data_IF_316647418206
#
_entry.id   IF_316647418206
#
_cell.length_a   1.000
_cell.length_b   1.000
_cell.length_c   1.000
_cell.angle_alpha   90.00
_cell.angle_beta   90.00
_cell.angle_gamma   90.00
#
_symmetry.space_group_name_H-M   'P 1'
#
loop_
_entity.id
_entity.type
_entity.pdbx_description
1 polymer ?
#
# COMPACT_ATOMS: atom_id res chain seq x y z
N UNK A 1 -17.15 18.33 -8.64
CA UNK A 1 -15.82 17.47 -9.84
C UNK A 1 -15.75 15.98 -9.57
N UNK A 2 -15.69 15.58 -10.33
CA UNK A 2 -15.94 13.89 -10.47
C UNK A 2 -15.22 13.47 -11.55
N UNK A 3 -14.04 12.36 -11.19
CA UNK A 3 -13.25 11.73 -12.29
C UNK A 3 -13.46 9.94 -12.83
N UNK A 4 -13.36 9.35 -13.59
CA UNK A 4 -13.78 8.28 -13.80
C UNK A 4 -12.62 7.60 -14.40
N UNK A 5 -12.00 6.34 -13.96
CA UNK A 5 -10.88 5.75 -14.31
C UNK A 5 -11.27 4.86 -15.24
N UNK A 6 -10.37 4.64 -16.39
CA UNK A 6 -10.52 3.17 -17.53
C UNK A 6 -9.43 2.22 -17.31
N UNK A 7 -9.31 1.07 -16.84
CA UNK A 7 -8.21 0.42 -16.95
C UNK A 7 -7.96 -0.14 -17.81
N UNK A 8 -7.18 -0.25 -18.41
CA UNK A 8 -7.41 -1.30 -19.89
C UNK A 8 -5.96 -2.60 -20.04
N UNK A 9 -6.50 -3.62 -20.49
CA UNK A 9 -5.98 -4.64 -20.39
C UNK A 9 -6.60 -6.06 -20.09
N UNK A 10 -6.26 -7.07 -20.87
CA UNK A 10 -6.96 -8.45 -21.14
C UNK A 10 -6.71 -8.96 -19.68
N UNK A 11 -5.51 -8.88 -19.18
CA UNK A 11 -4.50 -9.66 -17.98
C UNK A 11 -5.42 -9.23 -16.72
N UNK A 12 -6.10 -7.72 -16.35
CA UNK A 12 -7.02 -7.38 -15.49
C UNK A 12 -8.51 -7.94 -15.38
N UNK A 13 -8.84 -8.41 -16.95
CA UNK A 13 -10.01 -8.88 -16.93
C UNK A 13 -10.19 -10.62 -16.59
N UNK A 14 -9.31 -11.39 -17.00
CA UNK A 14 -8.94 -12.42 -16.57
C UNK A 14 -8.74 -12.77 -15.33
N UNK A 15 -8.30 -11.77 -14.52
CA UNK A 15 -7.68 -11.86 -13.01
C UNK A 15 -6.20 -12.27 -12.97
N UNK A 16 -5.23 -12.41 -14.09
CA UNK A 16 -4.00 -12.38 -14.18
C UNK A 16 -3.07 -11.20 -13.16
N UNK A 17 -3.80 -10.48 -12.99
CA UNK A 17 -3.08 -9.65 -12.32
C UNK A 17 -4.31 -8.42 -11.72
N UNK A 18 -3.42 -7.97 -10.48
CA UNK A 18 -4.33 -7.19 -9.55
C UNK A 18 -3.97 -5.57 -10.45
N UNK A 19 -5.72 -4.82 -10.26
CA UNK A 19 -5.51 -3.24 -10.83
C UNK A 19 -5.08 -2.72 -9.93
N UNK A 20 -3.58 -2.18 -9.17
CA UNK A 20 -2.92 -1.48 -8.16
C UNK A 20 -3.21 0.06 -8.66
N UNK A 21 -3.34 0.29 -10.02
CA UNK A 21 -3.39 1.48 -10.63
C UNK A 21 -4.16 2.22 -10.33
N UNK A 22 -5.22 1.77 -10.38
CA UNK A 22 -7.17 2.66 -10.29
C UNK A 22 -7.20 2.89 -8.71
N UNK A 23 -6.98 1.86 -8.23
CA UNK A 23 -6.48 2.46 -6.54
C UNK A 23 -5.66 3.60 -6.10
N UNK A 24 -4.63 3.89 -6.76
CA UNK A 24 -3.51 4.90 -6.91
C UNK A 24 -3.90 5.74 -7.34
N UNK A 25 -4.26 5.54 -8.84
CA UNK A 25 -5.04 7.04 -8.71
C UNK A 25 -6.39 7.64 -8.32
N UNK A 26 -7.08 6.44 -7.66
CA UNK A 26 -8.11 6.66 -7.13
C UNK A 26 -8.00 7.99 -5.37
N UNK A 27 -7.06 7.01 -4.87
CA UNK A 27 -6.13 7.54 -3.54
C UNK A 27 -6.04 9.16 -3.87
N UNK A 28 -5.01 9.38 -4.67
CA UNK A 28 -4.08 10.46 -5.14
C UNK A 28 -5.39 11.64 -5.61
N UNK A 29 -6.37 11.20 -6.53
CA UNK A 29 -7.28 11.66 -7.05
C UNK A 29 -8.26 12.49 -5.29
N UNK A 30 -8.71 11.73 -4.95
CA UNK A 30 -9.30 11.83 -3.33
C UNK A 30 -8.49 12.88 -2.33
N UNK A 31 -7.03 12.55 -2.43
CA UNK A 31 -6.31 13.85 -1.37
C UNK A 31 -6.53 15.32 -1.88
N UNK A 32 -6.39 15.42 -3.21
CA UNK A 32 -6.41 16.75 -4.23
C UNK A 32 -8.45 17.04 -4.10
N UNK A 33 -9.19 16.12 -3.58
CA UNK A 33 -10.90 16.94 -3.47
C UNK A 33 -11.20 16.07 -4.39
N UNK A 34 -11.09 15.83 -5.59
CA UNK A 34 -11.40 14.79 -6.84
C UNK A 34 -12.05 13.62 -6.55
N UNK A 35 -13.54 13.67 -6.54
CA UNK A 35 -14.37 12.41 -6.03
C UNK A 35 -14.27 11.16 -7.31
N UNK A 36 -13.36 10.14 -7.31
CA UNK A 36 -14.31 9.15 -8.14
C UNK A 36 -15.53 8.33 -8.28
N UNK A 37 -15.73 8.70 -9.72
CA UNK A 37 -17.41 8.23 -9.87
C UNK A 37 -17.44 6.44 -9.93
N UNK A 38 -16.71 6.41 -11.03
CA UNK A 38 -16.80 4.65 -11.36
C UNK A 38 -14.83 4.30 -11.78
N UNK A 39 -13.98 3.19 -11.05
CA UNK A 39 -13.53 2.62 -12.23
C UNK A 39 -14.14 1.38 -13.29
N UNK A 40 -13.40 1.74 -14.44
CA UNK A 40 -14.44 0.74 -15.38
C UNK A 40 -12.99 -0.21 -16.56
N UNK A 41 -12.82 -1.34 -16.28
CA UNK A 41 -11.86 -2.25 -16.66
C UNK A 41 -12.58 -2.69 -18.18
N UNK A 42 -11.56 -2.68 -19.13
CA UNK A 42 -12.05 -2.87 -20.48
C UNK A 42 -10.64 -3.29 -21.30
N UNK A 43 -11.36 -4.20 -22.04
CA UNK A 43 -10.10 -5.43 -22.89
C UNK A 43 -8.98 -4.07 -23.99
N UNK A 44 -8.08 -4.66 -24.65
CA UNK A 44 -7.34 -4.13 -25.35
C UNK A 44 -8.07 -4.13 -26.71
N UNK A 45 -8.98 -3.31 -26.86
CA UNK A 45 -10.19 -3.63 -27.45
C UNK A 45 -10.51 -2.13 -28.16
N UNK A 46 -10.45 -2.13 -29.18
CA UNK A 46 -10.81 -0.34 -29.73
C UNK A 46 -12.31 -0.26 -29.55
N UNK A 47 -13.41 -0.75 -29.68
CA UNK A 47 -14.69 -0.35 -29.50
C UNK A 47 -14.87 -0.30 -28.24
N UNK A 48 -14.07 -1.31 -27.49
CA UNK A 48 -14.36 -1.05 -25.98
C UNK A 48 -14.06 0.34 -25.35
N UNK A 49 -12.94 0.41 -25.53
CA UNK A 49 -12.24 1.71 -25.21
C UNK A 49 -12.77 2.90 -25.78
N UNK A 50 -13.51 3.08 -26.89
CA UNK A 50 -14.49 4.22 -27.36
C UNK A 50 -15.68 3.97 -26.60
N UNK A 51 -16.33 3.64 -26.87
CA UNK A 51 -17.45 3.15 -25.58
C UNK A 51 -16.72 3.51 -24.43
N UNK A 52 -16.59 3.27 -23.65
CA UNK A 52 -16.39 3.48 -22.24
C UNK A 52 -16.05 5.19 -22.42
N UNK A 53 -14.45 5.20 -22.79
CA UNK A 53 -14.59 7.14 -23.47
C UNK A 53 -15.43 7.67 -23.10
N UNK A 54 -16.62 7.68 -24.16
CA UNK A 54 -17.97 8.01 -24.67
C UNK A 54 -19.24 7.93 -23.20
N UNK A 55 -19.10 6.73 -22.55
CA UNK A 55 -19.72 6.54 -21.42
C UNK A 55 -19.46 7.62 -20.16
N UNK A 56 -17.96 7.64 -19.80
CA UNK A 56 -17.19 8.05 -18.57
C UNK A 56 -17.35 9.67 -19.16
N UNK A 57 -17.28 10.53 -20.35
CA UNK A 57 -17.22 11.64 -20.63
C UNK A 57 -18.93 12.14 -20.67
N UNK A 58 -19.57 11.35 -20.28
CA UNK A 58 -20.95 11.69 -19.38
C UNK A 58 -21.31 12.07 -18.33
N UNK A 59 -20.58 11.31 -17.60
CA UNK A 59 -20.57 11.03 -16.34
C UNK A 59 -19.66 11.90 -15.12
N UNK A 60 -18.20 11.96 -15.76
CA UNK A 60 -17.16 12.39 -15.32
C UNK A 60 -16.71 14.30 -15.80
N UNK A 61 -15.96 14.80 -15.11
CA UNK A 61 -15.18 15.90 -15.55
C UNK A 61 -13.71 15.45 -16.26
N UNK A 62 -13.39 14.62 -15.53
CA UNK A 62 -11.68 14.28 -15.45
C UNK A 62 -11.78 12.33 -15.78
N UNK A 63 -11.34 12.10 -17.29
CA UNK A 63 -11.25 10.59 -17.54
C UNK A 63 -9.93 10.55 -17.68
N UNK A 64 -9.39 9.34 -16.78
CA UNK A 64 -7.74 8.94 -16.71
C UNK A 64 -7.92 7.54 -16.97
N UNK A 65 -7.24 6.98 -18.15
CA UNK A 65 -7.05 5.91 -18.47
C UNK A 65 -5.15 5.25 -18.36
N UNK A 66 -5.46 4.35 -18.13
CA UNK A 66 -3.95 3.34 -17.91
C UNK A 66 -3.95 1.83 -18.53
N UNK A 67 -3.02 1.99 -19.11
CA UNK A 67 -2.76 0.76 -20.29
C UNK A 67 -2.77 0.95 -22.00
N UNK A 68 -1.91 0.16 -22.56
CA UNK A 68 -2.32 0.06 -24.19
C UNK A 68 -1.80 0.78 -24.54
N UNK A 69 -0.83 1.49 -24.10
CA UNK A 69 0.54 2.68 -24.51
C UNK A 69 1.69 2.46 -24.86
N UNK A 70 1.93 1.12 -25.13
CA UNK A 70 3.35 0.20 -25.70
C UNK A 70 3.00 -0.20 -27.15
N UNK A 71 4.22 -0.27 -27.42
CA UNK A 71 4.76 -0.35 -28.71
C UNK A 71 4.04 -1.73 -29.15
N UNK A 72 3.49 -2.60 -28.82
CA UNK A 72 3.26 -3.86 -29.70
C UNK A 72 1.99 -3.52 -29.93
N UNK A 73 1.05 -4.63 -30.90
CA UNK A 73 0.17 -4.73 -31.72
C UNK A 73 -0.90 -4.46 -30.89
N UNK A 74 -1.06 -5.14 -29.78
CA UNK A 74 -2.25 -4.95 -28.86
C UNK A 74 -2.66 -3.99 -28.10
N UNK A 75 -1.55 -2.85 -27.88
CA UNK A 75 -1.58 -1.45 -27.44
C UNK A 75 -2.63 -0.73 -28.20
N UNK A 76 -3.58 -0.82 -28.52
CA UNK A 76 -4.43 0.15 -29.09
C UNK A 76 -4.95 1.34 -28.75
N UNK A 77 -4.81 1.64 -27.63
CA UNK A 77 -4.90 2.74 -26.45
C UNK A 77 -4.55 3.93 -27.39
N UNK A 78 -4.09 4.51 -27.81
CA UNK A 78 -2.93 5.57 -28.18
C UNK A 78 -4.28 5.80 -29.48
N UNK A 79 -4.01 4.91 -30.24
CA UNK A 79 -4.81 5.04 -31.51
C UNK A 79 -6.38 5.58 -31.52
N UNK A 80 -6.42 4.65 -30.92
CA UNK A 80 -8.41 5.01 -30.44
C UNK A 80 -8.49 5.85 -29.75
N UNK A 81 -7.85 6.53 -28.63
CA UNK A 81 -7.10 8.57 -27.92
C UNK A 81 -7.75 9.08 -29.34
N UNK A 82 -6.59 8.98 -30.24
CA UNK A 82 -6.08 9.97 -31.27
C UNK A 82 -7.63 9.83 -31.79
N UNK A 83 -8.24 9.05 -32.55
CA UNK A 83 -9.81 8.76 -33.08
C UNK A 83 -10.66 9.47 -32.59
N UNK A 84 -11.08 8.91 -31.12
CA UNK A 84 -12.45 9.70 -30.31
C UNK A 84 -11.80 11.39 -30.44
N UNK A 85 -10.74 11.77 -30.08
CA UNK A 85 -10.36 13.30 -30.40
C UNK A 85 -10.44 13.82 -32.30
N UNK A 86 -11.02 12.94 -32.87
CA UNK A 86 -10.52 13.20 -34.20
C UNK A 86 -9.33 14.26 -35.00
N UNK A 87 -8.22 13.30 -34.41
CA UNK A 87 -6.72 13.62 -34.01
C UNK A 87 -5.71 13.01 -35.24
N UNK A 88 -5.19 13.59 -35.19
CA UNK A 88 -4.17 12.71 -36.30
C UNK A 88 -2.88 12.62 -35.50
N UNK A 89 -2.09 11.34 -35.68
CA UNK A 89 -0.29 11.36 -35.23
C UNK A 89 0.36 12.23 -35.12
N UNK A 90 1.37 12.68 -35.01
CA UNK A 90 2.56 13.73 -34.94
C UNK A 90 3.58 13.07 -34.20
N UNK A 91 4.94 12.54 -35.01
CA UNK A 91 6.29 12.77 -34.17
C UNK A 91 6.81 14.06 -32.97
N UNK A 92 6.69 13.01 -32.45
CA UNK A 92 7.31 14.22 -30.62
C UNK A 92 9.13 13.65 -30.76
N UNK A 93 9.82 14.90 -31.21
CA UNK A 93 11.16 14.99 -31.20
C UNK A 93 11.71 14.63 -29.96
N UNK A 94 11.61 15.58 -29.52
CA UNK A 94 11.58 14.83 -27.72
C UNK A 94 11.57 14.04 -26.65
N UNK A 95 9.90 13.17 -27.16
CA UNK A 95 10.15 11.73 -26.89
C UNK A 95 10.89 10.61 -27.60
N UNK A 96 11.23 10.90 -29.05
CA UNK A 96 11.95 9.96 -29.39
C UNK A 96 13.37 10.09 -28.89
N UNK A 97 13.90 11.79 -28.36
CA UNK A 97 15.10 11.47 -27.63
C UNK A 97 15.42 10.25 -26.88
N UNK A 98 14.09 10.52 -25.70
CA UNK A 98 13.98 9.77 -24.74
C UNK A 98 13.66 8.62 -24.56
N UNK A 99 13.08 7.76 -26.19
CA UNK A 99 13.01 6.31 -25.85
C UNK A 99 14.52 6.06 -26.28
N UNK A 100 15.49 7.14 -27.19
CA UNK A 100 16.98 6.23 -27.51
C UNK A 100 17.52 6.40 -26.46
N UNK A 101 17.70 7.18 -25.46
CA UNK A 101 18.31 7.25 -24.06
C UNK A 101 17.97 6.37 -23.35
N UNK A 102 17.21 6.00 -23.49
CA UNK A 102 16.63 5.07 -22.31
C UNK A 102 17.13 3.22 -23.31
N UNK A 103 16.73 3.16 -24.68
CA UNK A 103 17.52 2.19 -25.01
C UNK A 103 18.86 2.13 -25.31
N UNK A 104 19.79 3.33 -25.20
CA UNK A 104 20.71 3.30 -25.17
C UNK A 104 21.37 3.59 -23.69
N UNK A 105 21.04 3.07 -22.44
CA UNK A 105 21.36 2.97 -21.15
C UNK A 105 21.15 1.33 -20.90
N UNK A 106 20.10 1.15 -20.73
CA UNK A 106 19.28 0.07 -20.89
C UNK A 106 19.21 -1.03 -21.80
N UNK A 107 19.06 -1.14 -22.83
CA UNK A 107 18.73 -1.89 -23.83
C UNK A 107 19.54 -2.18 -24.25
N UNK A 108 20.18 -3.91 -24.82
CA UNK A 108 21.55 -4.33 -25.92
C UNK A 108 21.22 -4.22 -27.14
N UNK A 109 19.80 -4.12 -27.65
CA UNK A 109 19.27 -4.46 -28.46
C UNK A 109 19.39 -3.37 -29.22
N UNK A 110 19.51 -2.76 -30.93
CA UNK A 110 19.33 -1.83 -31.35
C UNK A 110 17.75 -1.17 -31.19
N UNK A 111 17.51 -0.10 -31.43
CA UNK A 111 15.85 0.39 -32.03
C UNK A 111 15.48 0.20 -32.62
N UNK A 112 14.65 -0.41 -32.54
CA UNK A 112 13.69 -0.94 -33.84
C UNK A 112 12.32 0.36 -34.50
N UNK A 113 11.95 0.16 -35.63
CA UNK A 113 11.18 0.91 -35.23
C UNK A 113 9.76 1.39 -34.80
N UNK A 114 9.65 -0.10 -34.88
CA UNK A 114 8.05 -0.37 -33.43
C UNK A 114 8.32 0.93 -32.33
N UNK A 115 9.63 0.32 -31.92
CA UNK A 115 10.43 2.01 -31.01
C UNK A 115 9.92 2.90 -30.74
N UNK A 116 10.20 3.29 -31.88
CA UNK A 116 10.11 4.79 -32.52
C UNK A 116 8.89 5.28 -32.62
N UNK A 117 7.73 4.37 -32.91
CA UNK A 117 6.85 4.56 -32.90
C UNK A 117 5.69 5.11 -32.11
N UNK A 118 6.36 4.85 -30.52
CA UNK A 118 6.56 5.04 -29.15
C UNK A 118 6.15 7.11 -29.27
N UNK A 119 7.11 7.48 -30.46
CA UNK A 119 7.55 9.51 -30.48
C UNK A 119 5.74 9.47 -31.24
N UNK A 120 4.97 8.69 -31.81
CA UNK A 120 3.99 9.15 -32.77
C UNK A 120 3.11 9.48 -30.98
N UNK A 121 2.61 10.62 -31.80
CA UNK A 121 1.30 11.28 -30.17
C UNK A 121 0.40 11.93 -31.03
N UNK A 122 -0.97 12.11 -30.43
CA UNK A 122 -1.98 13.13 -30.59
C UNK A 122 -1.41 14.54 -31.13
N UNK A 123 -1.65 15.43 -32.28
CA UNK A 123 -1.27 16.66 -32.58
C UNK A 123 -1.42 17.83 -31.52
N UNK A 124 -2.69 17.31 -30.87
CA UNK A 124 -3.08 18.45 -29.91
C UNK A 124 -2.82 17.88 -28.99
N UNK A 125 -2.60 16.96 -28.29
CA UNK A 125 -1.88 16.70 -27.36
C UNK A 125 -1.32 16.89 -26.28
N UNK A 126 -1.04 17.59 -25.35
CA UNK A 126 -0.09 17.78 -24.41
C UNK A 126 0.46 16.37 -23.79
N UNK A 127 2.04 16.33 -24.53
CA UNK A 127 2.82 15.25 -24.03
C UNK A 127 3.15 15.40 -22.49
N UNK A 128 3.38 14.07 -21.91
CA UNK A 128 3.44 13.91 -19.83
C UNK A 128 4.58 13.26 -20.78
N UNK A 129 6.11 13.94 -20.51
CA UNK A 129 7.28 13.25 -20.59
C UNK A 129 7.38 12.22 -19.55
N UNK A 130 7.52 10.95 -19.75
CA UNK A 130 7.81 9.55 -19.36
C UNK A 130 8.94 9.36 -19.10
N UNK A 131 9.88 9.92 -17.47
CA UNK A 131 11.66 9.56 -17.37
C UNK A 131 11.49 8.02 -16.88
N UNK A 132 10.75 7.06 -16.78
CA UNK A 132 11.23 5.99 -16.73
C UNK A 132 10.78 4.69 -17.75
N UNK A 133 10.23 5.18 -18.36
CA UNK A 133 9.37 4.15 -19.65
C UNK A 133 9.43 5.16 -20.94
N UNK A 134 9.13 3.90 -22.42
CA UNK A 134 9.08 4.64 -23.45
C UNK A 134 8.07 5.22 -24.17
N UNK A 135 6.86 4.73 -23.33
CA UNK A 135 6.02 5.17 -23.63
C UNK A 135 4.82 6.94 -22.71
N UNK A 136 4.93 7.92 -23.46
CA UNK A 136 4.51 9.34 -22.77
C UNK A 136 3.18 8.89 -22.38
N UNK A 137 2.92 9.68 -21.41
CA UNK A 137 1.18 9.94 -21.25
C UNK A 137 0.78 11.30 -22.31
N UNK A 138 -0.71 11.13 -21.99
CA UNK A 138 -1.12 12.02 -22.47
C UNK A 138 -2.12 12.92 -22.21
N UNK A 139 -1.96 14.18 -22.43
CA UNK A 139 -3.10 15.17 -21.88
C UNK A 139 -3.81 15.40 -22.97
N UNK A 140 -5.23 15.74 -23.20
CA UNK A 140 -6.63 16.18 -24.34
C UNK A 140 -7.35 17.01 -23.20
N UNK A 141 -8.10 17.87 -24.06
CA UNK A 141 -9.20 18.44 -23.44
C UNK A 141 -10.19 18.39 -24.50
N UNK A 142 -11.45 17.98 -24.40
CA UNK A 142 -12.72 18.32 -25.46
C UNK A 142 -14.11 19.03 -24.22
N UNK A 143 -14.54 19.39 -24.65
CA UNK A 143 -15.78 20.21 -24.10
C UNK A 143 -15.98 20.54 -22.53
N UNK A 144 -14.79 20.55 -22.19
CA UNK A 144 -14.62 21.39 -20.90
C UNK A 144 -13.79 20.32 -20.49
N UNK A 145 -13.85 19.02 -20.44
CA UNK A 145 -13.60 18.05 -19.69
C UNK A 145 -11.88 17.48 -20.10
N UNK A 146 -11.42 17.01 -18.96
CA UNK A 146 -9.70 16.51 -19.13
C UNK A 146 -9.82 14.90 -19.11
N UNK A 147 -9.01 14.50 -20.52
CA UNK A 147 -8.80 13.24 -20.49
C UNK A 147 -6.93 12.98 -20.47
N UNK A 148 -7.18 12.03 -19.62
CA UNK A 148 -5.34 11.50 -19.29
C UNK A 148 -5.04 10.16 -19.37
N UNK A 149 -3.97 9.82 -20.75
CA UNK A 149 -3.74 8.31 -20.87
C UNK A 149 -2.55 8.07 -20.06
N UNK A 150 -1.73 7.38 -19.66
CA UNK A 150 -0.91 6.68 -19.03
C UNK A 150 -0.69 5.37 -19.25
N UNK A 151 0.69 5.29 -19.38
CA UNK A 151 1.36 3.84 -19.75
C UNK A 151 0.76 2.73 -18.73
N UNK A 152 0.27 1.51 -18.95
CA UNK A 152 -0.02 0.61 -17.72
C UNK A 152 0.70 -0.06 -16.25
N UNK A 153 2.55 0.55 -17.11
CA UNK A 153 3.39 -0.35 -16.06
C UNK A 153 3.23 0.69 -14.47
N UNK A 154 3.19 0.28 -13.17
CA UNK A 154 2.77 1.02 -12.26
C UNK A 154 3.97 2.07 -11.96
N UNK A 155 4.65 1.67 -11.94
CA UNK A 155 6.01 2.98 -11.07
C UNK A 155 5.72 3.68 -12.13
N UNK A 156 5.73 3.94 -13.80
CA UNK A 156 5.42 4.88 -14.36
C UNK A 156 4.39 5.56 -14.28
N UNK A 157 3.40 5.04 -14.59
CA UNK A 157 1.53 5.47 -13.99
C UNK A 157 1.71 6.12 -12.61
N UNK A 158 2.52 6.06 -11.67
CA UNK A 158 2.65 6.64 -10.61
C UNK A 158 3.42 8.28 -10.72
N UNK A 159 4.13 7.61 -11.51
CA UNK A 159 5.62 9.02 -11.66
C UNK A 159 4.98 10.13 -12.44
N UNK A 160 4.04 9.53 -13.46
CA UNK A 160 3.44 10.68 -14.17
C UNK A 160 2.05 10.93 -13.52
N UNK A 161 1.54 10.32 -12.56
CA UNK A 161 0.13 11.16 -11.95
C UNK A 161 0.79 11.98 -10.49
N UNK A 162 1.65 11.54 -9.87
CA UNK A 162 2.44 12.50 -8.87
C UNK A 162 3.13 13.96 -9.40
N UNK A 163 4.27 13.52 -10.43
CA UNK A 163 5.01 14.71 -11.19
C UNK A 163 3.99 15.86 -11.59
N UNK A 164 3.19 15.08 -12.64
CA UNK A 164 2.78 15.64 -13.65
C UNK A 164 0.94 15.99 -13.55
N UNK A 165 0.16 14.88 -13.98
CA UNK A 165 -0.94 14.85 -13.71
C UNK A 165 -1.64 15.71 -12.54
N UNK A 166 -1.36 15.72 -11.44
CA UNK A 166 -2.17 15.95 -10.10
C UNK A 166 -1.82 17.71 -9.71
N UNK A 167 -0.65 18.06 -10.31
CA UNK A 167 -0.41 19.52 -10.03
C UNK A 167 -1.00 20.32 -11.39
N UNK A 168 -0.87 19.88 -12.26
CA UNK A 168 -1.85 20.25 -13.49
C UNK A 168 -3.41 20.86 -13.12
N UNK A 169 -4.18 19.46 -12.67
CA UNK A 169 -5.12 19.40 -12.31
C UNK A 169 -5.36 20.30 -11.02
N UNK A 170 -4.80 20.13 -9.76
CA UNK A 170 -4.53 21.27 -9.15
C UNK A 170 -4.64 22.59 -9.41
N UNK A 171 -4.05 22.70 -10.16
CA UNK A 171 -3.99 24.34 -11.30
C UNK A 171 -5.21 24.72 -11.12
N UNK A 172 -5.77 23.46 -12.78
CA UNK A 172 -7.03 23.76 -13.55
C UNK A 172 -8.08 23.73 -13.07
N UNK A 173 -8.39 23.62 -11.85
CA UNK A 173 -9.92 23.29 -11.59
C UNK A 173 -10.06 23.70 -9.71
N UNK A 174 -10.83 24.50 -9.54
CA UNK A 174 -11.26 25.02 -8.35
C UNK A 174 -11.50 23.59 -7.46
N UNK A 175 -11.31 23.26 -6.65
CA UNK A 175 -11.53 22.31 -5.80
C UNK A 175 -12.12 22.16 -4.53
N UNK A 176 -12.91 21.11 -3.77
CA UNK A 176 -13.24 21.36 -2.39
C UNK A 176 -11.74 20.76 -1.80
N UNK A 177 -11.82 20.74 -0.72
CA UNK A 177 -11.19 20.31 0.61
C UNK A 177 -11.56 18.93 0.63
N UNK A 178 -10.80 17.61 1.13
CA UNK A 178 -11.24 16.45 1.77
C UNK A 178 -10.50 16.12 3.02
N UNK A 179 -11.18 15.86 3.61
CA UNK A 179 -10.09 15.48 4.96
C UNK A 179 -10.84 14.19 5.86
N UNK A 180 -10.20 13.01 5.99
CA UNK A 180 -9.61 11.89 6.13
C UNK A 180 -9.36 11.83 7.90
N UNK A 181 -10.88 11.07 8.07
CA UNK A 181 -9.66 10.55 9.90
C UNK A 181 -10.09 9.06 10.17
N UNK A 182 -9.37 8.06 9.97
CA UNK A 182 -9.55 6.76 10.91
C UNK A 182 -9.05 6.53 12.13
N UNK A 183 -9.72 5.85 12.76
CA UNK A 183 -9.83 4.97 14.01
C UNK A 183 -9.89 3.76 13.89
N UNK A 184 -8.71 2.89 14.48
CA UNK A 184 -9.06 1.28 14.57
C UNK A 184 -9.88 1.03 16.02
N UNK A 185 -10.57 -0.12 15.76
CA UNK A 185 -11.14 -0.78 17.39
C UNK A 185 -10.76 -2.26 16.93
N UNK A 186 -11.04 -2.60 18.40
CA UNK A 186 -10.51 -4.02 18.80
C UNK A 186 -11.35 -4.64 19.46
N UNK A 187 -11.62 -5.32 19.44
CA UNK A 187 -12.27 -6.29 20.73
C UNK A 187 -13.79 -6.74 20.40
N UNK A 188 -14.59 -6.17 19.39
CA UNK A 188 -15.67 -5.42 19.12
C UNK A 188 -15.83 -5.58 17.57
N UNK A 189 -17.44 -6.63 17.50
CA UNK A 189 -17.47 -6.90 15.69
C UNK A 189 -18.01 -5.57 15.19
N UNK A 190 -18.67 -5.34 14.05
CA UNK A 190 -18.81 -4.15 13.15
C UNK A 190 -20.39 -3.99 13.76
N UNK A 191 -21.02 -4.93 13.53
CA UNK A 191 -22.74 -4.80 13.80
C UNK A 191 -22.53 -4.71 15.63
N UNK A 192 -21.69 -4.81 16.31
CA UNK A 192 -21.46 -4.49 17.88
C UNK A 192 -21.33 -2.75 18.35
N UNK A 193 -20.77 -2.72 17.43
CA UNK A 193 -19.75 -1.33 17.47
C UNK A 193 -21.23 -0.14 16.09
N UNK A 194 -22.00 -0.71 15.38
CA UNK A 194 -22.67 -0.10 14.96
C UNK A 194 -23.96 0.38 15.66
N UNK A 195 -24.23 -0.62 16.59
CA UNK A 195 -25.58 -0.56 17.62
C UNK A 195 -24.93 0.31 18.68
N UNK A 196 -24.03 0.60 18.69
CA UNK A 196 -23.45 1.71 20.17
C UNK A 196 -23.19 3.27 19.39
N UNK A 197 -23.42 2.71 18.29
CA UNK A 197 -22.65 4.55 17.25
C UNK A 197 -24.30 5.05 16.66
N UNK A 198 -25.51 4.08 16.76
CA UNK A 198 -26.62 4.81 16.00
C UNK A 198 -27.13 5.50 16.08
N UNK A 199 -27.57 6.44 17.44
CA UNK A 199 -27.43 7.85 17.83
C UNK A 199 -27.15 8.72 17.06
N UNK A 200 -25.35 8.53 17.15
CA UNK A 200 -24.46 9.51 17.37
C UNK A 200 -24.36 9.94 15.52
N UNK A 201 -24.83 8.55 14.75
CA UNK A 201 -24.50 8.26 13.06
C UNK A 201 -25.79 9.00 13.50
N UNK A 202 -26.63 9.08 13.41
CA UNK A 202 -28.19 9.44 12.56
C UNK A 202 -28.07 10.85 13.05
N UNK A 203 -27.16 11.55 13.85
CA UNK A 203 -26.97 13.14 14.01
C UNK A 203 -25.73 13.61 13.00
N UNK A 204 -25.16 13.07 12.65
CA UNK A 204 -23.92 13.22 11.78
C UNK A 204 -24.56 14.73 10.92
N UNK A 205 -23.87 15.61 11.06
CA UNK A 205 -23.83 16.95 10.02
C UNK A 205 -23.47 16.37 8.55
N UNK A 206 -24.14 17.03 7.82
CA UNK A 206 -24.61 16.19 6.26
C UNK A 206 -23.41 16.68 5.21
N UNK A 207 -22.52 17.02 5.58
CA UNK A 207 -20.79 16.82 5.17
C UNK A 207 -19.94 15.90 5.53
N UNK A 208 -20.46 15.31 6.59
CA UNK A 208 -19.55 13.83 7.02
C UNK A 208 -20.40 12.81 6.46
N UNK A 209 -18.85 12.01 6.25
CA UNK A 209 -20.30 10.80 5.91
C UNK A 209 -18.69 9.71 6.59
N UNK A 210 -19.45 8.59 7.27
CA UNK A 210 -18.82 8.07 7.83
C UNK A 210 -19.08 6.76 7.44
N UNK A 211 -17.97 5.82 7.67
CA UNK A 211 -17.89 4.60 7.18
C UNK A 211 -17.31 3.18 8.21
N UNK A 212 -17.58 2.02 8.20
CA UNK A 212 -17.07 0.92 8.70
C UNK A 212 -16.42 0.16 7.52
N UNK A 213 -15.28 -0.08 7.94
CA UNK A 213 -14.00 -1.19 7.45
C UNK A 213 -13.47 -1.83 7.69
N UNK A 214 -14.53 -3.04 7.87
CA UNK A 214 -13.93 -4.09 8.67
C UNK A 214 -13.11 -5.08 8.53
N UNK A 215 -12.15 -5.60 9.04
CA UNK A 215 -11.00 -6.03 9.21
C UNK A 215 -10.86 -7.71 9.95
N UNK A 216 -10.19 -8.82 9.82
CA UNK A 216 -10.20 -9.63 10.96
C UNK A 216 -9.47 -9.08 12.51
N UNK A 217 -10.70 -9.63 13.12
CA UNK A 217 -10.39 -9.20 14.34
C UNK A 217 -10.45 -7.57 14.74
N UNK A 218 -10.46 -6.35 13.81
CA UNK A 218 -10.54 -5.49 13.80
C UNK A 218 -11.45 -4.36 13.09
N UNK A 219 -11.98 -3.13 13.46
CA UNK A 219 -12.74 -2.23 12.63
C UNK A 219 -12.30 -1.10 12.52
N UNK A 220 -12.08 -0.69 10.98
CA UNK A 220 -11.83 0.90 11.31
C UNK A 220 -12.47 1.85 10.64
N UNK A 221 -13.14 2.86 11.51
CA UNK A 221 -14.06 3.64 11.72
C UNK A 221 -13.69 4.80 10.80
N UNK A 222 -13.99 5.67 9.75
CA UNK A 222 -13.40 6.35 9.15
C UNK A 222 -14.64 7.23 8.62
N UNK A 223 -14.28 8.79 9.21
CA UNK A 223 -15.09 10.01 8.71
C UNK A 223 -14.15 10.78 7.88
N UNK A 224 -14.79 10.88 6.85
CA UNK A 224 -14.63 11.68 5.58
C UNK A 224 -15.38 12.95 5.71
N UNK A 225 -15.29 14.21 5.46
CA UNK A 225 -15.33 15.73 5.11
C UNK A 225 -14.84 16.09 4.36
N UNK A 226 -16.08 17.17 3.33
CA UNK A 226 -16.01 17.66 2.52
C UNK A 226 -16.66 19.26 2.55
N UNK A 227 -15.96 20.43 1.77
CA UNK A 227 -16.20 21.56 1.95
C UNK A 227 -14.91 22.23 1.31
N UNK A 228 -14.92 23.99 1.42
CA UNK A 228 -14.36 24.65 0.88
C UNK A 228 -13.41 25.27 1.81
N UNK A 229 -13.62 25.10 3.92
CA UNK A 229 -12.56 25.59 4.62
C UNK A 229 -11.87 24.17 4.92
N UNK A 230 -11.02 24.35 5.19
CA UNK A 230 -10.01 22.93 5.18
C UNK A 230 -9.61 22.63 7.22
N UNK A 231 -9.69 23.93 7.64
CA UNK A 231 -9.66 24.29 8.99
C UNK A 231 -10.70 24.09 9.94
N UNK A 232 -12.00 24.30 9.17
CA UNK A 232 -13.45 24.16 9.60
C UNK A 232 -13.74 22.35 9.51
N UNK A 233 -12.93 21.88 8.44
CA UNK A 233 -13.40 20.17 8.31
C UNK A 233 -12.82 20.14 9.02
N UNK A 234 -11.45 19.84 9.70
CA UNK A 234 -10.06 19.45 10.23
C UNK A 234 -11.15 18.99 11.78
N UNK A 235 -11.22 20.55 12.05
CA UNK A 235 -12.11 20.89 13.38
C UNK A 235 -13.18 20.07 13.63
N UNK A 236 -14.39 20.03 12.44
CA UNK A 236 -15.43 19.48 12.65
C UNK A 236 -15.69 17.72 12.82
N UNK A 237 -14.59 17.10 11.69
CA UNK A 237 -13.90 15.90 12.19
C UNK A 237 -13.43 15.46 13.86
N UNK A 238 -12.32 16.38 13.97
CA UNK A 238 -11.97 16.02 15.89
C UNK A 238 -12.99 16.18 16.40
N UNK A 239 -13.69 16.91 16.97
CA UNK A 239 -14.80 17.03 17.28
C UNK A 239 -16.10 15.59 17.32
N UNK A 240 -16.00 15.23 16.21
CA UNK A 240 -16.72 14.13 16.11
C UNK A 240 -15.76 13.06 16.45
N UNK A 241 -14.61 12.97 16.49
CA UNK A 241 -13.59 12.03 16.98
C UNK A 241 -13.94 11.75 18.57
N UNK A 242 -13.91 13.23 19.41
CA UNK A 242 -13.94 13.28 20.78
C UNK A 242 -15.47 12.50 21.16
N UNK A 243 -16.11 12.83 20.42
CA UNK A 243 -17.62 11.85 20.56
C UNK A 243 -17.57 10.29 20.53
N UNK A 244 -16.64 10.01 19.44
CA UNK A 244 -16.61 8.40 19.49
C UNK A 244 -15.72 8.06 20.65
N UNK A 245 -14.72 8.88 20.70
CA UNK A 245 -14.09 8.26 22.19
C UNK A 245 -14.61 7.65 23.48
N UNK A 246 -15.86 8.85 23.55
CA UNK A 246 -16.47 9.12 24.75
C UNK A 246 -17.71 7.52 24.93
N UNK A 247 -17.84 7.44 23.49
CA UNK A 247 -18.93 6.42 23.64
C UNK A 247 -18.11 4.89 23.59
N UNK A 248 -17.14 5.07 23.05
CA UNK A 248 -16.58 3.10 22.75
C UNK A 248 -15.50 3.11 23.75
N UNK A 249 -14.62 4.60 24.12
CA UNK A 249 -13.72 4.29 25.46
C UNK A 249 -12.58 2.92 24.63
N UNK A 250 -12.70 1.91 25.55
CA UNK A 250 -11.42 1.21 25.52
C UNK A 250 -11.68 0.18 24.37
N UNK A 251 -12.81 0.44 23.78
CA UNK A 251 -12.95 -0.43 22.19
C UNK A 251 -11.78 0.10 21.20
N UNK A 252 -11.30 1.69 21.41
CA UNK A 252 -10.58 2.34 20.12
C UNK A 252 -9.23 1.77 20.61
N UNK A 253 -8.17 1.25 19.67
CA UNK A 253 -7.21 0.65 19.61
C UNK A 253 -5.84 1.79 19.82
N UNK A 254 -6.23 2.56 19.05
CA UNK A 254 -5.16 3.92 18.55
C UNK A 254 -5.78 4.74 17.61
N UNK A 255 -5.31 5.82 17.65
CA UNK A 255 -5.09 6.37 16.20
C UNK A 255 -4.01 6.57 15.42
N UNK A 256 -4.52 5.92 14.29
CA UNK A 256 -3.48 5.81 13.03
C UNK A 256 -3.81 6.54 12.61
N UNK A 257 -2.59 7.47 12.33
CA UNK A 257 -2.25 8.28 11.33
C UNK A 257 -2.18 7.39 10.32
N UNK A 258 -3.38 7.33 9.37
CA UNK A 258 -3.13 6.71 7.89
C UNK A 258 -2.15 6.71 6.96
N UNK A 259 -1.13 7.54 7.20
CA UNK A 259 -0.39 7.30 6.01
C UNK A 259 1.30 7.06 6.47
N UNK A 260 1.38 6.60 7.55
CA UNK A 260 2.84 5.63 8.29
C UNK A 260 2.88 4.62 8.37
N UNK A 261 3.35 3.58 8.16
CA UNK A 261 3.64 1.89 8.23
C UNK A 261 4.84 2.22 9.45
N UNK A 262 3.93 1.55 10.66
CA UNK A 262 4.55 1.02 11.46
C UNK A 262 6.05 0.79 11.47
N UNK A 263 6.59 0.01 10.48
CA UNK A 263 7.87 -0.39 10.10
C UNK A 263 8.67 0.92 10.11
N UNK A 264 7.99 2.02 9.10
CA UNK A 264 8.40 3.41 8.95
C UNK A 264 8.79 4.22 10.36
N UNK A 265 7.73 4.39 11.29
CA UNK A 265 7.70 4.80 12.59
C UNK A 265 9.19 3.95 13.26
N UNK A 266 8.75 2.77 13.49
CA UNK A 266 9.93 2.11 14.38
C UNK A 266 11.60 2.68 13.42
N UNK A 267 11.51 2.46 12.12
CA UNK A 267 12.76 2.63 11.26
C UNK A 267 13.38 4.23 11.50
N UNK A 268 12.38 5.40 11.86
CA UNK A 268 12.71 6.74 12.00
C UNK A 268 13.29 6.92 13.64
N UNK A 269 12.61 6.57 14.79
CA UNK A 269 12.60 6.29 15.80
C UNK A 269 14.16 5.61 15.84
N UNK A 270 14.45 4.33 15.38
CA UNK A 270 15.70 3.98 15.68
C UNK A 270 17.03 4.65 15.31
N UNK A 271 16.92 5.06 13.94
CA UNK A 271 17.48 5.59 13.02
C UNK A 271 18.29 7.12 13.93
N UNK A 272 17.20 7.64 14.31
CA UNK A 272 17.70 8.96 15.48
C UNK A 272 18.53 8.80 16.42
N UNK A 273 17.94 7.31 17.39
CA UNK A 273 18.61 6.81 17.94
C UNK A 273 20.44 6.19 17.68
N UNK A 274 20.17 5.92 16.27
CA UNK A 274 21.52 5.26 15.67
C UNK A 274 21.47 3.58 16.18
N UNK A 275 20.40 3.11 16.58
CA UNK A 275 19.89 1.58 16.96
C UNK A 275 19.92 0.84 15.91
N UNK A 276 19.83 -0.61 15.94
CA UNK A 276 19.75 -1.09 15.30
C UNK A 276 18.64 -2.80 15.20
N UNK A 277 18.01 -3.40 14.57
CA UNK A 277 16.91 -3.67 14.76
C UNK A 277 17.59 -5.45 14.03
N UNK A 278 17.54 -6.41 14.39
CA UNK A 278 17.88 -7.57 13.57
C UNK A 278 16.09 -8.51 13.45
N UNK A 279 16.21 -9.61 12.66
CA UNK A 279 15.10 -10.41 12.63
C UNK A 279 15.69 -12.40 12.53
N UNK A 280 14.99 -13.23 13.35
CA UNK A 280 14.85 -14.25 13.40
C UNK A 280 13.31 -15.17 13.12
N UNK A 281 13.14 -15.57 12.06
CA UNK A 281 11.89 -15.97 11.24
C UNK A 281 11.70 -17.33 11.17
N UNK A 282 10.94 -17.49 11.56
CA UNK A 282 10.61 -19.54 11.31
C UNK A 282 8.88 -19.60 10.88
N UNK A 283 8.07 -19.28 11.24
CA UNK A 283 6.48 -19.55 10.71
C UNK A 283 6.03 -17.92 9.90
N UNK A 284 7.19 -16.66 10.15
CA UNK A 284 6.79 -15.65 8.92
C UNK A 284 7.71 -16.01 7.79
N UNK A 285 8.48 -16.98 7.47
CA UNK A 285 9.55 -17.15 6.22
C UNK A 285 9.99 -16.12 5.69
N UNK A 286 10.17 -15.05 6.32
CA UNK A 286 11.08 -13.51 6.07
C UNK A 286 10.96 -12.69 5.39
N UNK A 287 8.73 -12.50 5.69
CA UNK A 287 8.20 -11.80 5.49
C UNK A 287 8.24 -10.38 6.89
N UNK A 288 8.57 -10.41 7.83
CA UNK A 288 8.63 -9.63 8.80
C UNK A 288 10.18 -8.82 8.39
N UNK A 289 10.88 -9.12 7.78
CA UNK A 289 12.70 -8.53 6.89
C UNK A 289 12.09 -7.85 5.91
N UNK A 290 10.93 -8.79 4.87
CA UNK A 290 10.35 -7.99 3.96
C UNK A 290 9.99 -7.19 3.68
N UNK A 291 8.79 -6.85 4.70
CA UNK A 291 7.59 -5.86 5.48
C UNK A 291 8.89 -4.58 5.56
N UNK A 292 9.55 -4.63 6.36
CA UNK A 292 10.97 -3.69 7.34
C UNK A 292 11.57 -2.93 6.35
N UNK A 293 12.06 -3.76 4.91
CA UNK A 293 12.89 -3.65 4.10
C UNK A 293 11.89 -3.01 3.13
N UNK A 294 10.62 -2.72 2.77
CA UNK A 294 10.20 -2.20 1.82
C UNK A 294 10.30 -0.57 1.59
N UNK A 295 10.55 0.25 2.81
CA UNK A 295 10.59 1.50 3.06
C UNK A 295 12.22 1.88 2.43
N UNK A 296 12.45 2.93 1.87
CA UNK A 296 13.46 3.69 1.47
C UNK A 296 14.34 3.29 2.83
N UNK A 297 15.41 3.87 3.49
CA UNK A 297 16.43 4.51 4.53
C UNK A 297 16.44 2.75 5.50
N UNK A 298 15.73 1.94 5.49
CA UNK A 298 15.87 1.08 5.96
C UNK A 298 17.31 0.52 6.61
N UNK A 299 18.30 0.62 5.40
CA UNK A 299 19.22 -0.05 6.47
C UNK A 299 20.12 0.83 7.10
N UNK A 300 19.50 1.90 7.48
CA UNK A 300 20.51 2.98 8.62
C UNK A 300 20.02 2.31 9.42
N UNK A 301 18.86 1.24 10.23
CA UNK A 301 18.67 1.01 11.22
C UNK A 301 18.19 -0.43 11.07
N UNK A 302 18.26 -1.44 10.38
CA UNK A 302 18.15 -3.01 9.90
C UNK A 302 19.33 -3.47 9.84
N UNK A 303 19.98 -4.54 9.96
CA UNK A 303 21.07 -4.97 9.75
C UNK A 303 20.92 -6.63 8.64
N UNK A 304 20.15 -6.95 9.22
CA UNK A 304 19.57 -8.23 8.62
C UNK A 304 18.59 -9.35 9.47
N UNK A 305 18.17 -10.57 8.92
CA UNK A 305 17.32 -10.98 9.59
C UNK A 305 17.51 -12.40 8.70
N UNK A 306 17.32 -13.39 9.65
CA UNK A 306 17.61 -14.85 9.44
C UNK A 306 16.52 -15.84 9.28
N UNK A 307 15.86 -16.52 8.38
CA UNK A 307 14.89 -17.19 8.14
C UNK A 307 15.64 -18.70 8.71
N UNK A 308 15.22 -19.03 9.66
CA UNK A 308 15.61 -20.69 10.48
C UNK A 308 14.65 -20.88 10.50
N UNK A 309 13.79 -21.56 9.17
CA UNK A 309 12.75 -22.37 9.27
C UNK A 309 12.26 -23.68 9.56
N UNK A 310 13.68 -24.64 9.06
CA UNK A 310 13.53 -25.89 9.37
C UNK A 310 14.11 -25.65 11.09
N UNK A 311 14.24 -26.57 12.11
CA UNK A 311 14.25 -26.83 13.20
C UNK A 311 15.76 -27.35 13.53
N UNK A 312 16.25 -28.02 12.43
CA UNK A 312 17.86 -28.00 12.70
C UNK A 312 18.55 -26.91 12.24
N UNK A 313 18.02 -25.78 11.07
CA UNK A 313 18.90 -24.17 11.55
C UNK A 313 18.66 -23.61 12.34
N UNK A 314 17.77 -23.80 13.05
CA UNK A 314 17.18 -23.10 14.43
C UNK A 314 18.85 -23.82 15.35
N UNK A 315 18.91 -24.36 15.55
CA UNK A 315 19.85 -25.20 16.40
C UNK A 315 21.13 -24.97 15.82
N UNK A 316 21.72 -25.16 14.40
CA UNK A 316 22.97 -25.19 13.30
C UNK A 316 23.65 -23.55 13.53
N UNK A 317 22.62 -22.93 12.94
CA UNK A 317 23.15 -21.38 12.43
C UNK A 317 22.63 -20.33 13.88
N UNK A 318 21.76 -20.74 14.37
CA UNK A 318 20.71 -19.52 14.96
C UNK A 318 21.32 -19.92 16.78
N UNK A 319 21.83 -21.06 16.70
CA UNK A 319 22.82 -21.80 18.27
C UNK A 319 21.56 -21.85 19.08
N UNK A 320 19.77 -21.97 18.95
CA UNK A 320 19.21 -22.32 19.82
C UNK A 320 19.39 -23.84 20.45
N UNK A 321 19.60 -24.30 21.82
CA UNK A 321 19.66 -25.25 22.42
C UNK A 321 18.60 -26.27 22.45
N UNK A 322 19.52 -27.34 21.62
CA UNK A 322 18.85 -28.68 21.55
C UNK A 322 17.96 -29.04 22.59
N UNK A 323 18.39 -29.13 23.91
CA UNK A 323 17.99 -29.09 25.18
C UNK A 323 16.33 -28.52 25.45
N UNK A 324 16.54 -27.00 25.13
CA UNK A 324 15.56 -26.54 24.77
C UNK A 324 14.15 -26.07 24.21
N UNK A 325 14.48 -27.13 22.86
CA UNK A 325 13.70 -27.30 22.09
C UNK A 325 12.52 -28.47 22.54
N UNK A 326 13.87 -29.58 23.07
CA UNK A 326 13.28 -31.50 22.99
C UNK A 326 12.28 -30.81 24.16
N UNK A 327 12.67 -30.09 25.09
CA UNK A 327 11.76 -29.78 26.56
C UNK A 327 10.46 -29.00 26.41
N UNK A 328 10.77 -28.13 25.63
CA UNK A 328 9.57 -26.88 25.69
C UNK A 328 8.73 -27.27 24.24
N UNK A 329 9.25 -27.83 23.27
CA UNK A 329 8.91 -27.37 22.20
C UNK A 329 9.58 -26.51 20.40
N UNK A 330 9.52 -26.62 19.44
CA UNK A 330 9.66 -25.48 18.73
C UNK A 330 8.88 -24.40 18.65
N UNK A 331 7.53 -24.00 19.04
CA UNK A 331 6.78 -23.58 19.57
C UNK A 331 6.31 -23.38 20.64
N UNK A 332 7.17 -22.29 21.27
CA UNK A 332 7.38 -22.22 22.62
C UNK A 332 7.78 -20.92 22.88
N UNK A 333 7.73 -19.74 23.98
CA UNK A 333 7.89 -19.25 24.86
C UNK A 333 9.33 -18.80 24.99
N UNK A 334 10.15 -19.92 25.14
CA UNK A 334 11.73 -20.12 25.70
C UNK A 334 12.41 -20.31 23.91
N UNK A 335 11.51 -20.81 23.03
CA UNK A 335 12.52 -20.80 22.07
C UNK A 335 12.60 -19.84 21.22
N UNK A 336 10.60 -18.37 21.52
CA UNK A 336 11.31 -17.57 20.70
C UNK A 336 12.38 -16.31 21.43
N UNK A 337 12.19 -16.73 22.49
CA UNK A 337 13.29 -15.96 23.51
C UNK A 337 14.62 -16.08 23.09
N UNK A 338 15.22 -17.64 23.02
CA UNK A 338 16.51 -17.48 22.11
C UNK A 338 16.52 -17.20 20.93
N UNK A 339 15.94 -17.51 20.38
CA UNK A 339 15.78 -17.13 19.05
C UNK A 339 15.79 -15.50 19.18
N UNK A 340 15.40 -14.85 19.27
CA UNK A 340 15.38 -13.41 19.63
C UNK A 340 16.98 -12.81 19.92
N UNK A 341 17.35 -13.15 21.14
CA UNK A 341 18.45 -13.65 22.01
C UNK A 341 19.65 -13.24 20.78
N UNK A 342 19.70 -15.07 20.17
CA UNK A 342 21.12 -15.20 19.61
C UNK A 342 20.70 -14.56 17.89
N UNK A 343 20.19 -14.18 17.70
CA UNK A 343 19.80 -13.08 16.31
C UNK A 343 20.07 -11.52 17.09
N UNK A 344 20.30 -11.04 17.91
CA UNK A 344 20.46 -9.92 18.82
C UNK A 344 21.98 -9.97 18.65
N UNK A 345 22.70 -10.99 19.28
CA UNK A 345 24.17 -11.46 18.92
C UNK A 345 24.53 -11.63 17.74
N UNK A 346 24.33 -12.22 17.26
CA UNK A 346 24.53 -12.59 15.57
C UNK A 346 24.34 -11.49 14.98
N UNK A 347 23.52 -10.74 14.74
CA UNK A 347 23.73 -9.55 14.00
C UNK A 347 24.19 -8.18 14.60
N UNK A 348 24.48 -8.61 16.03
CA UNK A 348 25.30 -7.55 16.84
C UNK A 348 24.48 -6.07 16.72
N UNK A 349 23.19 -6.05 17.39
CA UNK A 349 21.89 -5.13 17.27
C UNK A 349 21.82 -4.81 18.76
N UNK A 350 21.07 -3.76 18.68
CA UNK A 350 20.26 -3.51 19.98
C UNK A 350 19.28 -4.05 20.41
N UNK A 351 18.30 -4.40 19.30
CA UNK A 351 17.08 -4.80 19.42
C UNK A 351 16.75 -6.19 18.10
N UNK A 352 16.18 -7.18 18.40
CA UNK A 352 15.98 -8.54 17.80
C UNK A 352 14.43 -8.93 17.79
N UNK A 353 13.30 -8.79 16.54
CA UNK A 353 12.56 -9.62 16.56
C UNK A 353 12.46 -10.95 16.21
N UNK A 354 11.90 -12.14 17.19
CA UNK A 354 11.41 -13.43 16.50
C UNK A 354 10.03 -13.93 16.50
N UNK A 355 10.20 -15.11 15.69
CA UNK A 355 8.99 -15.50 15.30
C UNK A 355 8.94 -17.10 15.63
N UNK A 356 8.28 -17.95 16.19
CA UNK A 356 7.73 -19.09 15.83
C UNK A 356 6.60 -20.04 16.12
N UNK A 357 6.14 -20.27 15.22
CA UNK A 357 4.85 -20.94 15.55
C UNK A 357 4.25 -22.06 14.53
N UNK A 358 2.96 -22.48 14.31
CA UNK A 358 2.44 -23.12 13.46
C UNK A 358 1.32 -22.34 12.49
N UNK A 359 1.83 -21.62 11.83
CA UNK A 359 1.03 -20.86 10.39
C UNK A 359 -0.24 -21.36 9.83
N UNK A 360 0.14 -22.52 10.06
CA UNK A 360 -1.13 -23.64 9.19
C UNK A 360 -0.84 -24.09 7.82
N UNK A 361 -1.81 -24.84 6.76
CA UNK A 361 -2.77 -25.25 7.61
C UNK A 361 -2.70 -26.46 8.26
N UNK A 362 -1.77 -26.74 8.02
CA UNK A 362 -0.99 -28.08 9.27
C UNK A 362 -0.60 -27.64 9.97
N UNK A 363 0.06 -29.00 11.01
CA UNK A 363 1.04 -28.74 12.26
C UNK A 363 2.12 -28.96 11.80
N UNK A 364 3.01 -27.90 12.21
CA UNK A 364 4.27 -28.51 11.71
C UNK A 364 5.25 -29.46 13.01
N UNK A 365 6.48 -29.31 12.90
CA UNK A 365 7.07 -29.78 14.35
C UNK A 365 7.24 -29.84 15.37
N UNK A 366 5.89 -29.24 16.02
CA UNK A 366 4.91 -29.39 17.05
C UNK A 366 3.50 -29.23 17.63
N UNK A 367 3.22 -29.67 18.62
CA UNK A 367 1.77 -30.59 18.99
C UNK A 367 0.84 -29.00 19.51
N UNK A 368 1.37 -27.73 19.20
CA UNK A 368 0.62 -26.77 19.00
C UNK A 368 -0.64 -26.62 18.04
N UNK A 369 -1.41 -26.12 18.63
CA UNK A 369 -2.74 -25.37 17.87
C UNK A 369 -2.22 -24.68 16.46
N UNK A 370 -2.94 -24.67 15.13
CA UNK A 370 -2.55 -23.98 13.94
C UNK A 370 -3.01 -22.68 14.57
N UNK A 371 -2.51 -21.45 13.87
CA UNK A 371 -2.33 -20.39 14.48
C UNK A 371 -1.90 -19.80 15.45
N UNK A 372 -1.15 -20.96 16.43
CA UNK A 372 -0.20 -20.87 17.50
C UNK A 372 0.97 -19.92 17.35
N UNK A 373 1.39 -18.68 17.68
CA UNK A 373 2.66 -18.11 17.23
C UNK A 373 2.85 -17.31 18.65
N UNK A 374 4.51 -17.23 18.78
CA UNK A 374 5.26 -16.97 19.79
C UNK A 374 6.18 -15.72 18.99
N UNK A 375 5.91 -14.59 19.43
CA UNK A 375 6.83 -13.59 19.01
C UNK A 375 7.89 -13.20 20.38
N UNK A 376 9.03 -13.02 19.83
CA UNK A 376 9.90 -12.92 20.79
C UNK A 376 10.94 -11.53 20.53
N UNK A 377 11.42 -10.90 21.91
CA UNK A 377 11.89 -9.06 21.58
C UNK A 377 12.49 -9.20 22.49
N UNK A 378 13.85 -8.71 21.99
CA UNK A 378 15.25 -8.77 22.74
C UNK A 378 15.56 -7.82 22.78
N UNK A 379 16.22 -6.76 23.64
CA UNK A 379 16.56 -5.48 24.43
C UNK A 379 18.14 -5.69 24.71
N UNK A 380 18.57 -4.42 24.40
CA UNK A 380 19.51 -4.55 25.55
C UNK A 380 19.73 -4.77 27.24
N UNK A 381 17.92 -4.50 27.69
CA UNK A 381 18.12 -4.81 28.71
C UNK A 381 17.35 -6.25 29.20
N UNK A 382 16.50 -6.88 28.53
CA UNK A 382 15.60 -7.70 28.54
C UNK A 382 15.34 -8.56 27.44
N UNK A 383 14.92 -10.15 27.71
CA UNK A 383 14.24 -11.06 26.81
C UNK A 383 13.24 -10.83 26.94
N UNK A 384 12.08 -11.02 26.15
CA UNK A 384 10.70 -11.41 26.37
C UNK A 384 9.91 -11.83 25.11
N UNK A 385 8.95 -12.60 25.81
CA UNK A 385 8.05 -13.20 24.27
C UNK A 385 6.38 -12.77 25.04
N UNK A 386 6.40 -12.97 23.81
CA UNK A 386 4.54 -12.66 23.41
C UNK A 386 3.60 -14.29 23.02
N UNK A 387 2.58 -14.82 23.80
CA UNK A 387 1.77 -15.77 22.74
C UNK A 387 0.45 -14.84 22.00
N UNK A 388 0.44 -15.14 21.05
CA UNK A 388 -0.85 -14.71 20.26
C UNK A 388 -1.11 -16.24 19.61
N UNK A 389 -2.76 -16.12 19.36
CA UNK A 389 -3.66 -17.22 18.69
C UNK A 389 -4.57 -16.34 17.35
N UNK A 390 -3.72 -16.62 16.61
CA UNK A 390 -4.64 -16.00 15.41
C UNK A 390 -5.27 -16.74 14.55
N UNK A 391 -6.22 -16.85 13.39
CA UNK A 391 -6.80 -18.19 12.32
C UNK A 391 -6.26 -18.93 12.14
N UNK A 392 -6.77 -19.79 11.01
CA UNK A 392 -6.04 -20.88 10.66
C UNK A 392 -5.73 -20.45 9.28
N UNK A 393 -5.70 -19.56 8.89
CA UNK A 393 -5.95 -18.99 7.30
C UNK A 393 -4.28 -18.47 7.35
N UNK A 394 -2.87 -19.25 6.74
CA UNK A 394 -1.43 -19.39 6.82
C UNK A 394 -1.50 -18.10 6.55
N UNK A 395 -1.61 -17.07 5.49
CA UNK A 395 -1.12 -16.05 5.07
C UNK A 395 -1.84 -14.82 6.44
N UNK A 396 -2.77 -15.28 6.60
CA UNK A 396 -3.44 -14.13 7.63
C UNK A 396 -2.60 -14.31 8.91
N UNK A 397 -2.42 -15.58 9.67
CA UNK A 397 -1.14 -16.11 10.75
C UNK A 397 -0.06 -15.43 10.31
N UNK A 398 0.77 -15.45 9.37
CA UNK A 398 1.71 -14.54 8.60
C UNK A 398 1.68 -13.05 9.16
N UNK A 399 0.60 -12.57 8.21
CA UNK A 399 0.69 -11.00 8.26
C UNK A 399 0.30 -10.36 9.69
N UNK A 400 -0.78 -11.36 10.52
CA UNK A 400 -0.80 -10.94 12.04
C UNK A 400 0.55 -11.20 12.66
N UNK A 401 1.38 -12.13 12.58
CA UNK A 401 2.47 -11.90 13.16
C UNK A 401 3.49 -11.05 13.32
N UNK A 402 3.53 -10.84 11.99
CA UNK A 402 4.41 -9.58 11.28
C UNK A 402 4.25 -8.49 12.00
N UNK A 403 2.34 -8.21 11.84
CA UNK A 403 2.22 -6.59 12.50
C UNK A 403 2.03 -6.48 13.86
N UNK A 404 1.98 -7.91 14.61
CA UNK A 404 2.34 -7.63 16.41
C UNK A 404 3.67 -7.74 16.87
N UNK A 405 4.60 -8.37 15.75
CA UNK A 405 5.95 -8.27 16.03
C UNK A 405 6.06 -6.73 15.63
N UNK A 406 6.24 -6.18 15.16
CA UNK A 406 6.14 -4.53 14.47
C UNK A 406 5.56 -3.78 15.97
N UNK A 407 4.16 -3.91 16.31
CA UNK A 407 3.83 -3.19 17.71
C UNK A 407 3.76 -3.29 18.99
N UNK A 408 4.98 -4.83 19.14
CA UNK A 408 5.49 -5.54 20.45
C UNK A 408 7.34 -4.00 20.65
N UNK A 409 7.89 -4.04 19.56
CA UNK A 409 8.97 -3.40 19.29
C UNK A 409 8.67 -1.76 19.78
N UNK A 410 7.90 -1.35 19.07
CA UNK A 410 7.26 -0.47 18.85
C UNK A 410 6.91 0.56 20.07
N UNK A 411 6.03 -0.46 20.76
CA UNK A 411 5.70 -0.29 22.03
C UNK A 411 7.16 -0.11 23.05
N UNK A 412 7.63 -1.16 22.97
CA UNK A 412 8.81 -0.97 23.74
C UNK A 412 9.83 0.52 23.71
N UNK A 413 10.26 0.35 22.60
CA UNK A 413 10.83 1.87 22.36
C UNK A 413 9.88 3.20 22.37
N UNK A 414 9.23 3.16 22.25
CA UNK A 414 8.19 4.46 22.81
C UNK A 414 7.90 4.72 24.56
N UNK A 415 8.19 3.62 25.02
CA UNK A 415 8.21 3.46 26.52
C UNK A 415 9.67 4.20 27.21
N UNK A 416 10.62 3.74 26.52
CA UNK A 416 11.94 4.45 27.15
C UNK A 416 11.82 5.90 27.04
N UNK A 417 10.85 6.54 25.87
CA UNK A 417 11.24 8.06 26.16
C UNK A 417 10.86 8.55 27.14
N UNK A 418 9.73 7.64 28.00
CA UNK A 418 8.77 8.27 29.21
C UNK A 418 8.92 7.72 30.28
N UNK A 419 10.82 7.29 30.78
CA UNK A 419 11.24 7.14 31.69
C UNK A 419 12.74 7.93 31.84
#
# INVERSE_FOLDING_TARGET
MTAEIITIGDEILIGQIVDSNSAFMAKELNEIGISVYQITSVQDDRQHILNALKEASERADIILLTGGLGPTKDDVTKYTFCEYFEDELVRDDKVLRQVEKIFEKYVESPLSELNKEQAMVPSKAKVLYNEFGTAPGLWMEKDGKVYVAMPGVPHEMKALMEKLVIPQLQEKFKRPFIYHKTILTKGMGESAIADKLEDWETNLPSFLKFAYLPDLGTVRLRLSAKGENEDELKSAVEREFEKLYDILGDVIADEQEEDEKIAVQISKILTSRKQFLSAAESCTGGALAAEFTTHPGASSCFKGGLVCYATQIKKEVLKVPEELIEKHSVVSAEVAEAMAKNARELFKTDYALSTTGNAGPTKGDSDAEVGTVYIGLATPEKVISKKFRFGNQRDQVVKDSVYKAFEIILREITSEEKS
#
